data_IF_419906175083
#
_entry.id   IF_419906175083
#
_cell.length_a   1.000
_cell.length_b   1.000
_cell.length_c   1.000
_cell.angle_alpha   90.00
_cell.angle_beta   90.00
_cell.angle_gamma   90.00
#
_symmetry.space_group_name_H-M   'P 1'
#
loop_
_entity.id
_entity.type
_entity.pdbx_description
1 polymer ?
#
# COMPACT_ATOMS: atom_id res chain seq x y z
N UNK A 1 32.42 12.64 10.26
CA UNK A 1 32.50 11.40 9.17
C UNK A 1 30.51 11.90 9.34
N UNK A 2 30.03 11.55 8.30
CA UNK A 2 28.61 11.59 7.96
C UNK A 2 27.91 10.94 9.01
N UNK A 3 27.06 10.96 9.69
CA UNK A 3 26.44 10.05 10.65
C UNK A 3 26.35 8.60 9.96
N UNK A 4 25.74 7.45 10.46
CA UNK A 4 25.63 5.83 9.76
C UNK A 4 24.00 6.38 9.83
N UNK A 5 23.28 7.13 9.38
CA UNK A 5 21.84 7.05 9.42
C UNK A 5 21.26 5.94 8.37
N UNK A 6 20.70 5.02 8.57
CA UNK A 6 20.18 3.79 7.12
C UNK A 6 18.66 4.30 7.11
N UNK A 7 18.00 4.52 5.81
CA UNK A 7 16.94 5.17 5.24
C UNK A 7 16.46 3.39 4.77
N UNK A 8 17.32 2.35 4.83
CA UNK A 8 16.46 1.20 4.53
C UNK A 8 15.35 0.83 4.31
N UNK A 9 14.43 1.61 5.35
CA UNK A 9 12.75 1.04 5.47
C UNK A 9 12.27 1.80 4.26
N UNK A 10 12.58 3.24 4.05
CA UNK A 10 12.29 3.97 2.39
C UNK A 10 12.70 3.87 1.11
N UNK A 11 14.57 2.84 1.01
CA UNK A 11 14.94 2.86 -0.25
C UNK A 11 13.83 1.11 -0.69
N UNK A 12 13.41 0.46 0.66
CA UNK A 12 12.47 -0.46 0.25
C UNK A 12 11.20 -0.64 0.06
N UNK A 13 10.53 0.68 0.56
CA UNK A 13 9.36 0.94 -0.60
C UNK A 13 9.68 1.42 -1.99
N UNK A 14 10.79 2.50 -2.11
CA UNK A 14 11.02 2.93 -2.99
C UNK A 14 11.22 1.68 -4.06
N UNK A 15 11.85 1.03 -4.22
CA UNK A 15 11.67 -0.15 -4.96
C UNK A 15 10.74 -1.04 -5.24
N UNK A 16 9.83 -1.05 -4.20
CA UNK A 16 8.65 -1.70 -4.58
C UNK A 16 7.47 -0.55 -5.61
N UNK A 17 7.33 0.37 -5.15
CA UNK A 17 7.07 1.35 -6.28
C UNK A 17 7.26 1.12 -7.12
N UNK A 18 8.76 1.05 -7.76
CA UNK A 18 9.16 1.23 -9.08
C UNK A 18 8.71 -0.10 -9.45
N UNK A 19 8.92 -1.66 -8.85
CA UNK A 19 8.10 -2.45 -9.37
C UNK A 19 7.52 -2.29 -9.91
N UNK A 20 5.73 -2.05 -9.19
CA UNK A 20 4.41 -1.79 -9.22
C UNK A 20 4.00 -1.13 -10.58
N UNK A 21 5.06 0.44 -11.02
CA UNK A 21 4.94 1.08 -12.10
C UNK A 21 5.63 0.17 -13.21
N UNK A 22 6.58 0.12 -13.29
CA UNK A 22 6.77 -1.66 -14.07
C UNK A 22 5.91 -2.52 -15.10
N UNK A 23 5.32 -3.17 -13.59
CA UNK A 23 5.04 -4.13 -13.75
C UNK A 23 3.46 -4.27 -13.70
N UNK A 24 2.47 -3.31 -12.88
CA UNK A 24 1.26 -2.61 -12.90
C UNK A 24 0.41 -2.12 -13.61
N UNK A 25 1.24 -0.89 -13.37
CA UNK A 25 0.40 0.23 -14.30
C UNK A 25 1.28 0.54 -15.34
N UNK A 26 1.92 0.36 -15.88
CA UNK A 26 3.54 0.58 -17.04
C UNK A 26 3.24 2.70 -17.08
N UNK A 27 2.15 3.55 -16.93
CA UNK A 27 2.07 4.36 -17.07
C UNK A 27 1.54 5.15 -15.45
N UNK A 28 1.80 5.98 -15.02
CA UNK A 28 0.88 6.63 -13.85
C UNK A 28 0.43 8.07 -14.28
N UNK A 29 -0.64 8.44 -14.56
CA UNK A 29 -1.19 10.35 -14.62
C UNK A 29 -0.99 10.29 -13.24
N UNK A 30 -0.62 11.42 -13.20
CA UNK A 30 -0.43 12.87 -11.84
C UNK A 30 -1.83 12.75 -11.13
N UNK A 31 -3.34 12.38 -11.99
CA UNK A 31 -4.42 12.69 -11.32
C UNK A 31 -4.68 11.76 -10.26
N UNK A 32 -4.35 10.81 -10.63
CA UNK A 32 -4.32 9.34 -10.14
C UNK A 32 -3.72 8.91 -9.01
N UNK A 33 -2.22 9.67 -9.14
CA UNK A 33 -1.02 9.36 -8.40
C UNK A 33 -1.39 9.14 -6.75
N UNK A 34 -1.94 9.83 -6.09
CA UNK A 34 -2.63 9.48 -4.54
C UNK A 34 -3.37 7.99 -4.39
N UNK A 35 -3.67 7.96 -5.71
CA UNK A 35 -4.47 6.11 -5.67
C UNK A 35 -4.08 5.51 -5.75
N UNK A 36 -2.90 5.45 -6.49
CA UNK A 36 -1.54 4.20 -6.88
C UNK A 36 -0.82 4.14 -5.78
N UNK A 37 -0.17 5.38 -5.04
CA UNK A 37 0.64 5.31 -3.77
C UNK A 37 0.11 4.97 -2.87
N UNK A 38 -1.64 5.00 -2.41
CA UNK A 38 -2.37 4.92 -1.84
C UNK A 38 -2.56 3.06 -1.65
N UNK A 39 -2.92 2.58 -3.06
CA UNK A 39 -2.52 1.09 -2.63
C UNK A 39 -1.18 0.28 -2.64
N UNK A 40 -0.05 1.39 -3.19
CA UNK A 40 1.01 0.18 -2.80
C UNK A 40 1.09 0.93 -1.21
N UNK A 41 1.00 1.58 -0.63
CA UNK A 41 1.01 2.18 0.75
C UNK A 41 0.17 1.07 1.43
N UNK A 42 -1.26 0.52 1.03
CA UNK A 42 -1.75 -0.25 1.63
C UNK A 42 -1.35 -1.75 1.41
N UNK A 43 -0.89 -2.26 0.32
CA UNK A 43 0.15 -3.32 0.65
C UNK A 43 1.81 -3.24 1.05
N UNK A 44 1.72 -2.19 1.64
CA UNK A 44 3.13 -1.91 2.62
C UNK A 44 2.42 -2.50 3.55
N UNK A 45 1.83 -2.22 4.58
CA UNK A 45 1.48 -1.75 5.80
C UNK A 45 0.27 -3.52 5.99
N UNK A 46 -0.46 -4.27 5.04
CA UNK A 46 -0.85 -5.28 4.85
C UNK A 46 0.24 -6.34 5.05
N UNK A 47 1.42 -6.26 5.56
CA UNK A 47 2.55 -7.47 5.71
C UNK A 47 2.77 -7.54 7.01
N UNK A 48 2.42 -9.15 7.33
CA UNK A 48 2.81 -9.16 8.91
C UNK A 48 4.39 -10.09 8.66
N UNK A 49 5.43 -9.85 9.80
CA UNK A 49 6.59 -10.86 9.94
C UNK A 49 6.52 -12.09 10.47
N UNK A 50 6.63 -13.11 9.78
CA UNK A 50 6.60 -14.31 9.63
C UNK A 50 7.80 -14.54 9.94
N UNK A 51 7.91 -15.57 11.51
CA UNK A 51 9.42 -15.97 11.68
C UNK A 51 9.44 -17.43 10.84
N UNK A 52 10.20 -17.63 10.15
CA UNK A 52 10.48 -18.69 9.31
C UNK A 52 11.79 -19.23 9.89
N UNK A 53 11.81 -20.41 10.33
CA UNK A 53 12.87 -21.21 10.85
C UNK A 53 13.02 -22.05 9.84
N UNK A 54 14.57 -21.79 9.52
CA UNK A 54 15.51 -22.38 8.23
C UNK A 54 16.01 -23.78 8.59
N UNK A 55 16.46 -24.34 7.93
CA UNK A 55 17.13 -26.25 8.63
C UNK A 55 18.15 -25.98 9.43
N UNK A 56 18.88 -24.98 9.53
CA UNK A 56 20.05 -24.51 10.64
C UNK A 56 19.81 -24.29 11.83
N UNK A 57 18.06 -24.08 12.15
CA UNK A 57 17.65 -23.73 13.18
C UNK A 57 18.24 -22.11 13.74
N UNK A 58 18.45 -21.55 12.45
CA UNK A 58 18.30 -19.87 12.33
C UNK A 58 16.79 -19.26 12.02
N UNK A 59 16.54 -18.91 13.55
CA UNK A 59 15.17 -17.90 12.64
C UNK A 59 15.27 -16.63 11.88
N UNK A 60 14.49 -16.60 10.64
CA UNK A 60 14.32 -15.58 10.13
C UNK A 60 13.12 -14.46 9.91
N UNK A 61 13.25 -13.81 10.64
CA UNK A 61 11.92 -12.89 10.16
C UNK A 61 11.51 -12.40 8.85
N UNK A 62 10.57 -13.48 8.15
CA UNK A 62 10.56 -12.54 6.52
C UNK A 62 8.92 -12.11 6.57
N UNK A 63 9.03 -10.89 6.06
CA UNK A 63 7.51 -10.16 5.78
C UNK A 63 7.02 -10.66 4.78
N UNK A 64 6.05 -11.63 5.27
CA UNK A 64 4.95 -11.91 4.16
C UNK A 64 3.45 -11.42 4.40
N UNK A 65 3.43 -10.96 2.64
CA UNK A 65 1.86 -10.50 2.10
C UNK A 65 1.05 -11.32 3.28
N UNK A 66 -0.12 -10.86 4.22
CA UNK A 66 -1.13 -11.55 4.66
C UNK A 66 -2.07 -12.23 3.70
N UNK A 67 -2.33 -13.15 4.14
CA UNK A 67 -3.46 -13.97 2.97
C UNK A 67 -4.68 -12.94 2.37
N UNK A 68 -5.02 -13.47 1.41
CA UNK A 68 -6.33 -12.35 0.68
C UNK A 68 -7.54 -12.02 1.36
N UNK A 69 -7.83 -13.15 1.89
CA UNK A 69 -9.29 -13.01 2.70
C UNK A 69 -8.63 -11.52 4.12
N UNK A 70 -7.69 -12.20 4.99
CA UNK A 70 -7.55 -11.10 5.73
C UNK A 70 -6.84 -9.98 5.39
N UNK A 71 -6.11 -9.56 4.31
CA UNK A 71 -6.40 -8.24 3.05
C UNK A 71 -7.74 -7.82 2.73
N UNK A 72 -8.10 -8.53 2.19
CA UNK A 72 -10.03 -8.07 1.77
C UNK A 72 -10.65 -7.60 3.01
N UNK A 73 -10.67 -8.50 4.53
CA UNK A 73 -11.57 -7.67 5.47
C UNK A 73 -10.43 -6.46 5.92
N UNK A 74 -9.27 -6.24 5.73
CA UNK A 74 -8.52 -5.24 5.84
C UNK A 74 -9.12 -4.00 5.31
N UNK A 75 -9.23 -4.45 4.07
CA UNK A 75 -9.38 -3.24 2.95
C UNK A 75 -10.59 -3.18 3.22
N UNK A 76 -12.07 -3.63 3.38
CA UNK A 76 -13.16 -3.39 3.83
C UNK A 76 -13.30 -2.55 5.23
N UNK A 77 -12.25 -2.76 5.81
CA UNK A 77 -12.36 -2.43 7.48
C UNK A 77 -11.97 -0.59 7.56
N UNK A 78 -11.05 -0.99 6.36
CA UNK A 78 -10.37 0.78 5.73
C UNK A 78 -10.52 1.51 4.93
N UNK A 79 -12.07 0.92 4.26
CA UNK A 79 -12.61 1.08 2.86
C UNK A 79 -14.26 1.83 3.61
N UNK A 80 -14.44 1.74 4.78
CA UNK A 80 -15.26 2.66 4.83
C UNK A 80 -14.97 4.39 4.84
N UNK A 81 -15.93 5.12 3.66
CA UNK A 81 -16.14 6.07 3.59
C UNK A 81 -15.31 6.55 1.97
N UNK A 82 -15.19 5.65 1.48
CA UNK A 82 -14.79 6.05 -0.04
C UNK A 82 -17.22 6.59 -0.64
N UNK A 83 -16.61 7.48 -0.01
CA UNK A 83 -18.25 7.82 -0.60
C UNK A 83 -18.72 7.81 -1.80
N UNK A 84 -19.52 6.77 -2.29
CA UNK A 84 -20.44 7.21 -3.11
C UNK A 84 -21.52 8.48 -2.75
N UNK A 85 -21.59 9.18 -3.38
CA UNK A 85 -22.57 10.53 -3.48
C UNK A 85 -23.60 10.49 -4.12
N UNK A 86 -24.50 10.62 -3.94
CA UNK A 86 -25.64 11.05 -5.48
C UNK A 86 -25.45 12.58 -5.88
N UNK A 87 -25.75 12.87 -7.48
CA UNK A 87 -25.34 14.21 -7.22
C UNK A 87 -26.54 14.99 -7.26
N UNK A 88 -27.03 15.86 -7.43
CA UNK A 88 -28.25 17.16 -7.37
C UNK A 88 -28.96 16.52 -9.00
N UNK A 89 -28.46 16.04 -9.59
CA UNK A 89 -29.26 15.48 -11.07
C UNK A 89 -29.65 13.90 -10.74
N UNK A 90 -29.16 13.48 -9.28
CA UNK A 90 -29.97 11.73 -9.29
C UNK A 90 -28.61 10.96 -10.13
N UNK A 91 -27.22 11.37 -10.23
CA UNK A 91 -26.18 10.41 -10.63
C UNK A 91 -25.65 9.85 -9.28
N UNK A 92 -24.87 8.81 -9.51
CA UNK A 92 -23.73 8.12 -8.35
C UNK A 92 -22.17 9.19 -8.84
N UNK A 93 -22.18 9.57 -7.47
CA UNK A 93 -20.41 10.38 -7.69
C UNK A 93 -19.76 10.49 -6.64
N UNK A 94 -18.60 9.83 -6.60
CA UNK A 94 -17.92 9.81 -5.37
C UNK A 94 -17.41 10.89 -5.37
N UNK A 95 -17.21 11.67 -3.72
CA UNK A 95 -16.24 13.00 -3.99
C UNK A 95 -14.85 12.30 -3.67
N UNK A 96 -14.28 14.16 -4.15
CA UNK A 96 -12.76 13.99 -4.20
C UNK A 96 -12.06 14.02 -2.79
N UNK A 97 -11.40 13.04 -2.34
CA UNK A 97 -10.54 13.02 -1.18
C UNK A 97 -9.56 14.83 -1.45
N UNK A 98 -10.09 15.37 -0.74
CA UNK A 98 -9.20 16.58 -0.59
C UNK A 98 -7.61 16.21 0.73
N UNK A 99 -6.70 15.92 0.28
CA UNK A 99 -5.59 15.65 0.30
C UNK A 99 -5.25 17.40 1.00
N UNK A 100 -5.92 17.74 1.96
CA UNK A 100 -5.41 19.10 2.49
C UNK A 100 -5.48 19.30 3.57
N UNK A 101 -4.62 18.99 4.84
CA UNK A 101 -4.89 18.96 6.00
C UNK A 101 -3.67 18.38 6.90
#
# INVERSE_FOLDING_TARGET
>A
MPGNVHVNTAESFNAILERAKLGVFYYLSTRHLPRYIGEVAFRWNNRDPVEKKTKDSVSKIVIQAKPLLKQLQNLLKNAIGTQLRRTIYGGIATPQTSFGG
#
